data_IF_859682207901
#
_entry.id   IF_859682207901
#
_cell.length_a   1.000
_cell.length_b   1.000
_cell.length_c   1.000
_cell.angle_alpha   90.00
_cell.angle_beta   90.00
_cell.angle_gamma   90.00
#
_symmetry.space_group_name_H-M   'P 1'
#
loop_
_entity.id
_entity.type
_entity.pdbx_description
1 polymer ?
#
# COMPACT_ATOMS: atom_id res chain seq x y z
N UNK A 1 -7.09 -9.36 11.98
CA UNK A 1 -5.75 -9.17 11.94
C UNK A 1 -5.15 -7.65 11.57
N UNK A 2 -4.46 -7.06 12.24
CA UNK A 2 -3.87 -5.56 11.69
C UNK A 2 -3.34 -5.62 10.55
N UNK A 3 -3.05 -4.88 9.75
CA UNK A 3 -2.49 -4.95 8.33
C UNK A 3 -0.98 -4.66 8.56
N UNK A 4 -0.67 -3.87 9.72
CA UNK A 4 0.49 -4.32 9.92
C UNK A 4 1.42 -5.77 10.19
N UNK A 5 0.35 -7.23 10.80
CA UNK A 5 1.10 -8.44 10.68
C UNK A 5 0.92 -9.07 9.15
N UNK A 6 0.64 -8.40 8.26
CA UNK A 6 0.57 -8.65 7.14
C UNK A 6 2.34 -9.60 6.67
N UNK A 7 2.65 -9.57 5.80
CA UNK A 7 4.13 -10.35 5.47
C UNK A 7 4.69 -9.29 4.29
N UNK A 8 5.46 -9.13 4.04
CA UNK A 8 6.40 -8.36 2.69
C UNK A 8 5.52 -8.46 1.38
N UNK A 9 5.21 -9.75 0.76
CA UNK A 9 4.59 -10.75 0.22
C UNK A 9 3.28 -10.67 -0.52
N UNK A 10 2.16 -10.71 1.19
CA UNK A 10 0.96 -10.29 1.05
C UNK A 10 0.44 -9.18 0.77
N UNK A 11 1.80 -7.79 1.38
CA UNK A 11 1.74 -6.15 0.90
C UNK A 11 1.86 -6.30 -0.07
N UNK A 12 2.82 -6.63 -0.78
CA UNK A 12 3.21 -6.51 -2.47
C UNK A 12 1.93 -6.91 -3.16
N UNK A 13 1.16 -7.94 -2.95
CA UNK A 13 0.14 -8.51 -3.74
C UNK A 13 -0.96 -8.22 -3.63
N UNK A 14 -1.37 -7.30 -2.51
CA UNK A 14 -1.93 -6.99 -2.11
C UNK A 14 -2.29 -4.86 -2.78
N UNK A 15 -0.71 -4.79 -3.18
CA UNK A 15 -0.41 -3.37 -4.19
C UNK A 15 -0.86 -3.54 -5.22
N UNK A 16 0.16 -4.84 -5.90
CA UNK A 16 -0.04 -5.50 -6.84
C UNK A 16 -1.56 -5.54 -7.48
N UNK A 17 -2.62 -5.81 -6.90
CA UNK A 17 -3.88 -5.86 -7.51
C UNK A 17 -4.90 -4.82 -6.87
N UNK A 18 -4.42 -3.56 -6.04
CA UNK A 18 -5.00 -2.79 -6.01
C UNK A 18 -5.57 -2.93 -4.20
N UNK A 19 -5.91 -3.99 -3.86
CA UNK A 19 -6.37 -4.02 -2.80
C UNK A 19 -6.64 -3.95 -2.08
N UNK A 20 -5.79 -3.06 -1.83
CA UNK A 20 -5.07 -2.47 -0.13
C UNK A 20 -6.50 -1.50 1.05
N UNK A 21 -7.11 -2.07 1.65
CA UNK A 21 -8.02 -1.77 2.28
C UNK A 21 -7.76 -0.12 2.95
N UNK A 22 -8.78 0.53 3.42
CA UNK A 22 -8.71 2.01 3.49
C UNK A 22 -8.29 2.55 4.44
N UNK A 23 -8.18 1.73 5.48
CA UNK A 23 -8.31 1.26 6.96
C UNK A 23 -6.05 1.45 7.04
N UNK A 24 -5.99 0.57 6.26
CA UNK A 24 -4.14 0.71 6.23
C UNK A 24 -3.64 1.55 5.17
N UNK A 25 -3.97 1.99 4.14
CA UNK A 25 -4.24 3.83 3.67
C UNK A 25 -4.13 5.03 4.49
N UNK A 26 -4.83 4.93 5.25
CA UNK A 26 -5.03 5.81 6.44
C UNK A 26 -3.95 5.67 7.29
N UNK A 27 -4.08 4.22 8.12
CA UNK A 27 -2.69 4.33 9.41
C UNK A 27 -1.56 4.13 9.20
N UNK A 28 -0.56 5.32 9.65
CA UNK A 28 0.42 5.91 9.28
C UNK A 28 1.65 4.76 9.50
N UNK A 29 1.27 3.85 10.58
CA UNK A 29 2.56 2.78 10.14
C UNK A 29 2.31 2.15 9.17
N UNK A 30 1.15 1.22 9.00
CA UNK A 30 0.42 0.61 7.59
C UNK A 30 1.31 1.18 6.22
N UNK A 31 0.58 2.32 6.70
CA UNK A 31 1.31 3.23 4.83
C UNK A 31 2.64 3.22 5.22
N UNK A 32 3.57 3.49 6.04
CA UNK A 32 4.80 3.11 5.86
C UNK A 32 5.55 2.07 5.23
N UNK A 33 5.35 1.14 6.10
CA UNK A 33 5.19 -0.25 5.46
C UNK A 33 5.02 -0.61 4.03
N UNK A 34 3.80 -0.10 3.41
CA UNK A 34 3.55 0.11 2.28
C UNK A 34 4.69 0.71 1.34
N UNK A 35 4.65 1.94 1.86
CA UNK A 35 5.85 2.51 0.92
C UNK A 35 7.74 1.74 0.98
N UNK A 36 7.70 1.46 2.22
CA UNK A 36 8.89 0.08 2.27
C UNK A 36 8.73 -0.71 1.55
N UNK A 37 7.73 -1.51 1.30
CA UNK A 37 7.73 -2.45 0.35
C UNK A 37 7.65 -1.59 -1.74
N UNK A 38 6.82 -0.62 -1.28
CA UNK A 38 7.38 -0.41 -2.51
C UNK A 38 8.85 0.48 -3.53
N UNK A 39 9.56 0.69 -1.87
CA UNK A 39 10.82 1.42 -2.44
C UNK A 39 11.68 0.03 -2.88
N UNK A 40 11.64 -1.55 -1.83
CA UNK A 40 12.32 -2.30 -2.39
C UNK A 40 11.94 -3.20 -3.68
N UNK A 41 10.46 -2.99 -4.04
CA UNK A 41 10.15 -3.62 -5.00
C UNK A 41 9.61 -2.86 -6.25
N UNK A 42 10.81 -1.97 -6.34
CA UNK A 42 10.20 -0.93 -7.10
C UNK A 42 9.54 -1.40 -8.88
N UNK A 43 10.30 -2.27 -9.12
CA UNK A 43 9.79 -2.88 -10.50
C UNK A 43 9.05 -3.71 -11.11
N UNK A 44 8.18 -4.28 -9.26
CA UNK A 44 6.72 -5.23 -9.68
C UNK A 44 6.06 -4.57 -9.18
N UNK A 45 5.90 -3.34 -9.05
CA UNK A 45 4.69 -2.39 -8.94
C UNK A 45 4.25 -1.48 -9.96
N UNK A 46 3.19 -1.82 -10.71
CA UNK A 46 2.75 -0.66 -11.91
C UNK A 46 2.82 0.68 -11.45
N UNK A 47 3.08 1.76 -11.60
CA UNK A 47 3.36 3.02 -11.70
C UNK A 47 2.16 3.06 -11.56
N UNK A 48 0.76 2.89 -12.17
CA UNK A 48 -0.43 3.29 -12.70
C UNK A 48 -1.20 3.06 -10.83
N UNK A 49 -1.09 1.76 -11.05
CA UNK A 49 -1.33 1.32 -9.89
C UNK A 49 -0.92 2.04 -7.87
N UNK A 50 0.15 1.93 -8.22
CA UNK A 50 0.81 2.93 -6.98
C UNK A 50 0.34 4.60 -6.94
N UNK A 51 0.12 5.43 -8.59
CA UNK A 51 -0.74 6.25 -8.41
C UNK A 51 -1.86 6.08 -8.13
N UNK A 52 -2.90 5.40 -8.25
CA UNK A 52 -4.09 5.31 -7.95
C UNK A 52 -4.12 5.10 -6.10
N UNK A 53 -3.71 4.19 -5.68
CA UNK A 53 -3.27 3.94 -4.07
C UNK A 53 -2.96 5.30 -3.32
N UNK A 54 -1.72 6.15 -4.13
CA UNK A 54 -1.16 7.30 -3.56
C UNK A 54 -2.75 8.57 -3.60
N UNK A 55 -3.02 8.41 -4.66
CA UNK A 55 -4.89 9.50 -5.06
C UNK A 55 -6.07 8.95 -4.10
N UNK A 56 -5.80 7.43 -3.92
CA UNK A 56 -7.19 6.84 -3.08
C UNK A 56 -6.53 7.81 -1.78
N UNK A 57 -5.42 7.43 -1.14
CA UNK A 57 -4.84 7.99 0.40
C UNK A 57 -5.18 9.41 0.61
N UNK A 58 -4.98 9.89 -0.24
CA UNK A 58 -4.92 11.52 -0.43
C UNK A 58 -6.45 11.96 -0.28
N UNK A 59 -7.32 11.40 -1.03
CA UNK A 59 -8.84 11.30 -0.55
C UNK A 59 -9.73 11.15 1.05
N UNK A 60 -8.70 10.17 1.28
CA UNK A 60 -9.02 9.82 2.40
C UNK A 60 -8.42 10.51 3.40
N UNK A 61 -7.89 11.00 3.46
CA UNK A 61 -6.73 12.03 4.67
C UNK A 61 -7.30 13.58 4.35
N UNK A 62 -8.56 13.63 3.64
CA UNK A 62 -9.03 15.19 3.53
C UNK A 62 -10.79 15.08 4.32
#
# INVERSE_FOLDING_TARGET
>A
MSYNELTDNEVLEDIQSGSVPDNALIDSLAWRHICSIQARYPREIDPDVWHELCKRRGKLLK
#
